data_IF_873422324845
#
_entry.id   IF_873422324845
#
_cell.length_a   1.000
_cell.length_b   1.000
_cell.length_c   1.000
_cell.angle_alpha   90.00
_cell.angle_beta   90.00
_cell.angle_gamma   90.00
#
_symmetry.space_group_name_H-M   'P 1'
#
loop_
_entity.id
_entity.type
_entity.pdbx_description
1 polymer ?
#
# COMPACT_ATOMS: atom_id res chain seq x y z
N UNK A 1 37.38 -7.96 8.16
CA UNK A 1 36.40 -7.09 8.22
C UNK A 1 35.47 -7.08 7.20
N UNK A 2 34.43 -7.59 6.93
CA UNK A 2 33.81 -6.80 5.42
C UNK A 2 33.01 -4.82 5.66
N UNK A 3 34.08 -3.97 5.43
CA UNK A 3 33.17 -2.84 5.69
C UNK A 3 32.52 -2.72 4.26
N UNK A 4 31.04 -2.77 5.30
CA UNK A 4 29.77 -2.77 4.70
C UNK A 4 30.03 -1.49 3.94
N UNK A 5 29.88 -1.27 2.46
CA UNK A 5 29.31 -0.06 2.10
C UNK A 5 27.87 0.82 2.78
N UNK A 6 27.67 1.58 3.33
CA UNK A 6 27.06 2.32 3.71
C UNK A 6 26.38 3.47 2.10
N UNK A 7 25.30 2.42 1.63
CA UNK A 7 24.33 2.63 0.78
C UNK A 7 23.81 3.96 1.16
N UNK A 8 24.24 5.10 1.02
CA UNK A 8 23.89 6.29 0.84
C UNK A 8 22.41 6.53 0.11
N UNK A 9 21.11 6.44 0.35
CA UNK A 9 19.94 6.90 -0.62
C UNK A 9 20.12 8.07 -0.72
N UNK A 10 19.57 8.04 -2.23
CA UNK A 10 19.28 9.28 -2.99
C UNK A 10 18.04 10.13 -1.90
N UNK A 11 17.32 10.98 -1.71
CA UNK A 11 16.53 12.20 -1.30
C UNK A 11 14.84 11.03 -1.94
N UNK A 12 14.65 10.26 -3.05
CA UNK A 12 13.78 9.49 -3.84
C UNK A 12 14.39 8.45 -3.04
N UNK A 13 15.31 7.73 -2.34
CA UNK A 13 15.37 6.15 -2.34
C UNK A 13 14.89 6.35 -0.60
N UNK A 14 15.23 7.56 0.04
CA UNK A 14 14.62 7.90 1.66
C UNK A 14 12.80 8.30 1.55
N UNK A 15 12.39 8.64 0.30
CA UNK A 15 10.80 8.55 0.00
C UNK A 15 9.90 7.42 -0.39
N UNK A 16 10.74 6.87 -0.50
CA UNK A 16 10.46 5.41 -1.05
C UNK A 16 10.49 4.38 0.25
N UNK A 17 11.55 4.56 1.32
CA UNK A 17 11.67 4.14 2.12
C UNK A 17 10.43 4.33 3.18
N UNK A 18 10.38 5.44 3.59
CA UNK A 18 8.98 6.02 4.42
C UNK A 18 7.82 5.80 3.72
N UNK A 19 7.30 5.99 2.74
CA UNK A 19 6.20 5.00 2.54
C UNK A 19 6.04 3.78 2.06
N UNK A 20 7.41 2.84 2.13
CA UNK A 20 7.53 1.33 2.26
C UNK A 20 7.06 0.83 3.62
N UNK A 21 7.81 1.96 4.95
CA UNK A 21 7.67 1.37 5.93
C UNK A 21 6.27 1.60 6.86
N UNK A 22 5.71 3.04 5.74
CA UNK A 22 4.11 3.09 6.41
C UNK A 22 3.11 1.94 5.96
N UNK A 23 3.63 0.84 4.61
CA UNK A 23 2.77 0.09 3.71
C UNK A 23 3.02 -0.98 4.79
N UNK A 24 4.12 -1.41 5.22
CA UNK A 24 5.10 -2.49 5.95
C UNK A 24 4.01 -2.43 7.33
N UNK A 25 3.61 -1.56 7.77
CA UNK A 25 2.85 -1.08 8.79
C UNK A 25 1.20 -1.93 8.89
N UNK A 26 0.85 -1.33 7.67
CA UNK A 26 -0.55 -1.90 7.32
C UNK A 26 -1.05 -3.28 7.32
N UNK A 27 -1.77 -3.79 7.80
CA UNK A 27 -2.56 -4.92 7.61
C UNK A 27 -2.27 -5.45 6.34
N UNK A 28 -1.81 -7.12 6.71
CA UNK A 28 -1.10 -7.62 5.45
C UNK A 28 -2.63 -7.24 3.99
N UNK A 29 -3.23 -7.57 4.35
CA UNK A 29 -4.87 -7.56 3.03
C UNK A 29 -4.94 -5.91 2.71
N UNK A 30 -4.58 -5.46 3.35
CA UNK A 30 -4.57 -3.69 2.95
C UNK A 30 -3.39 -3.29 1.96
N UNK A 31 -2.52 -3.94 2.47
CA UNK A 31 -1.06 -3.55 1.70
C UNK A 31 -1.18 -4.18 0.19
N UNK A 32 -1.57 -5.50 0.61
CA UNK A 32 -1.48 -6.47 -0.87
C UNK A 32 -2.27 -5.59 -1.78
N UNK A 33 -3.85 -5.26 -1.33
CA UNK A 33 -4.59 -4.51 -2.34
C UNK A 33 -4.02 -3.49 -2.69
N UNK A 34 -3.32 -2.26 -1.54
CA UNK A 34 -2.64 -1.09 -2.23
C UNK A 34 -1.63 -1.26 -3.23
N UNK A 35 -0.62 -1.91 -3.05
CA UNK A 35 -0.02 -2.54 -3.88
C UNK A 35 -0.44 -3.06 -5.06
N UNK A 36 -1.05 -3.89 -4.89
CA UNK A 36 -1.63 -4.55 -6.57
C UNK A 36 -2.43 -3.72 -7.53
N UNK A 37 -3.59 -3.01 -6.47
CA UNK A 37 -4.15 -1.89 -7.23
C UNK A 37 -3.71 -0.60 -8.31
N UNK A 38 -3.05 0.33 -7.29
CA UNK A 38 -2.23 1.00 -6.99
C UNK A 38 -0.89 1.34 -7.43
N UNK A 39 -0.28 0.41 -7.31
CA UNK A 39 0.99 0.28 -8.03
C UNK A 39 1.56 -0.54 -8.89
N UNK A 40 1.27 -1.53 -9.12
CA UNK A 40 1.16 -2.51 -10.06
C UNK A 40 -0.23 -2.48 -11.20
N UNK A 41 -0.89 -1.39 -11.25
CA UNK A 41 -2.52 -1.28 -11.75
C UNK A 41 -2.89 -2.22 -12.24
N UNK A 42 -3.20 -3.52 -11.60
CA UNK A 42 -3.60 -4.66 -11.36
C UNK A 42 -5.14 -4.45 -11.34
N UNK A 43 -6.41 -4.78 -12.65
CA UNK A 43 -7.67 -4.90 -12.27
C UNK A 43 -8.36 -5.23 -10.98
N UNK A 44 -9.26 -4.24 -10.23
CA UNK A 44 -9.99 -4.97 -9.42
C UNK A 44 -10.19 -6.67 -9.12
N UNK A 45 -10.77 -6.49 -10.63
CA UNK A 45 -11.26 -7.88 -10.96
C UNK A 45 -9.96 -9.06 -10.70
N UNK A 46 -8.98 -8.81 -11.15
CA UNK A 46 -8.17 -10.00 -11.08
C UNK A 46 -7.85 -10.06 -9.75
N UNK A 47 -7.51 -8.97 -8.68
CA UNK A 47 -6.80 -8.80 -7.29
C UNK A 47 -7.83 -9.39 -6.55
N UNK A 48 -9.04 -9.46 -6.86
CA UNK A 48 -9.91 -10.38 -6.34
C UNK A 48 -10.00 -11.45 -6.47
N UNK A 49 -9.86 -12.28 -7.22
CA UNK A 49 -9.62 -13.29 -7.95
C UNK A 49 -8.64 -14.21 -6.94
N UNK A 50 -7.25 -13.00 -6.57
CA UNK A 50 -5.77 -13.96 -5.67
C UNK A 50 -6.49 -14.13 -3.97
N UNK A 51 -7.80 -13.56 -3.90
CA UNK A 51 -8.10 -13.83 -2.15
C UNK A 51 -9.73 -14.26 -1.75
N UNK A 52 -9.97 -14.55 -1.10
CA UNK A 52 -11.38 -15.37 -0.52
C UNK A 52 -12.80 -14.49 -0.22
N UNK A 53 -12.68 -13.00 -1.30
CA UNK A 53 -13.35 -12.22 -0.93
C UNK A 53 -13.97 -12.17 -2.93
N UNK A 54 -15.59 -12.14 -2.77
CA UNK A 54 -16.33 -11.59 -3.90
C UNK A 54 -16.25 -9.81 -4.30
N UNK A 55 -16.22 -9.68 -5.23
CA UNK A 55 -16.30 -7.99 -5.71
C UNK A 55 -16.67 -7.26 -4.84
N UNK A 56 -17.96 -7.39 -4.00
CA UNK A 56 -18.40 -6.53 -3.43
C UNK A 56 -17.83 -6.25 -1.85
N UNK A 57 -17.49 -7.42 -1.10
CA UNK A 57 -16.83 -7.44 0.18
C UNK A 57 -15.00 -6.42 -0.77
N UNK A 58 -14.37 -7.07 -1.82
CA UNK A 58 -13.37 -6.42 -1.85
C UNK A 58 -13.18 -5.22 -2.12
N UNK A 59 -14.78 -3.88 -2.93
CA UNK A 59 -14.84 -3.29 -2.51
C UNK A 59 -14.91 -2.32 -1.93
N UNK A 60 -15.41 -2.57 -0.46
CA UNK A 60 -15.12 -2.01 0.63
C UNK A 60 -13.95 -2.40 1.34
N UNK A 61 -13.15 -3.39 1.05
CA UNK A 61 -11.79 -3.56 1.66
C UNK A 61 -10.74 -2.47 1.31
N UNK A 62 -11.09 -2.56 -0.14
CA UNK A 62 -10.07 -1.86 -0.95
C UNK A 62 -10.69 -0.16 -0.44
N UNK A 63 -11.71 0.08 -0.28
CA UNK A 63 -12.07 1.47 0.15
C UNK A 63 -11.71 1.05 1.41
N UNK A 64 -11.79 1.13 2.46
CA UNK A 64 -11.10 1.13 4.30
C UNK A 64 -9.26 0.66 3.92
N UNK A 65 -8.97 0.03 3.45
CA UNK A 65 -7.55 0.03 3.06
C UNK A 65 -7.23 1.33 2.51
N UNK A 66 -7.38 2.19 1.65
CA UNK A 66 -7.41 3.58 0.77
C UNK A 66 -7.18 4.38 2.32
N UNK A 67 -9.18 4.19 3.09
CA UNK A 67 -9.00 5.42 3.86
C UNK A 67 -7.55 5.14 5.10
N UNK A 68 -7.49 3.99 5.87
CA UNK A 68 -6.78 3.49 6.49
C UNK A 68 -5.25 4.17 6.09
N UNK A 69 -4.38 4.12 5.14
CA UNK A 69 -3.38 4.55 4.31
C UNK A 69 -3.57 5.90 4.27
N UNK A 70 -4.69 6.90 4.02
CA UNK A 70 -5.05 8.35 3.99
C UNK A 70 -4.71 8.76 6.12
N UNK A 71 -5.58 8.23 6.49
CA UNK A 71 -5.81 8.70 7.71
C UNK A 71 -4.06 7.87 8.39
N UNK A 72 -3.22 7.21 8.17
CA UNK A 72 -1.60 6.97 8.48
C UNK A 72 -0.63 8.25 7.88
N UNK A 73 -1.00 8.70 6.47
CA UNK A 73 -0.76 10.02 6.31
C UNK A 73 -1.34 11.38 6.78
N UNK A 74 -2.00 11.17 7.49
CA UNK A 74 -2.66 12.33 7.87
C UNK A 74 -3.56 13.59 7.13
N UNK A 75 -3.53 12.79 5.90
CA UNK A 75 -4.55 13.19 4.88
C UNK A 75 -6.05 13.47 5.04
N UNK A 76 -6.77 14.56 4.98
CA UNK A 76 -8.16 14.37 4.87
C UNK A 76 -8.70 13.63 3.46
N UNK A 77 -9.92 12.81 3.82
CA UNK A 77 -10.47 12.15 2.76
C UNK A 77 -12.27 13.06 2.81
N UNK A 78 -11.60 13.88 1.92
CA UNK A 78 -13.85 14.35 1.13
C UNK A 78 -14.51 13.39 1.23
N UNK A 79 -15.79 13.30 1.75
CA UNK A 79 -17.12 12.04 0.87
C UNK A 79 -17.60 12.84 -0.07
N UNK A 80 -17.00 12.52 -1.55
CA UNK A 80 -17.98 12.85 -2.66
C UNK A 80 -19.05 11.59 -1.99
#
# INVERSE_FOLDING_TARGET
MLTGNKISLTPIGHLVQFYLGILNDMKALHRFILIKCYIDKQKDILTMMEIPYEIAQFKRIKKHAVLSLAEKLEMIVEKN
#
